data_IF_700103476079
#
_entry.id   IF_700103476079
#
_cell.length_a   1.000
_cell.length_b   1.000
_cell.length_c   1.000
_cell.angle_alpha   90.00
_cell.angle_beta   90.00
_cell.angle_gamma   90.00
#
_symmetry.space_group_name_H-M   'P 1'
#
loop_
_entity.id
_entity.type
_entity.pdbx_description
1 polymer ?
#
# COMPACT_ATOMS: atom_id res chain seq x y z
N UNK A 1 -21.17 -23.98 83.23
CA UNK A 1 -20.27 -23.18 82.41
C UNK A 1 -20.58 -23.39 81.20
N UNK A 2 -21.14 -22.61 80.58
CA UNK A 2 -21.72 -22.66 79.37
C UNK A 2 -21.08 -22.08 78.26
N UNK A 3 -20.59 -22.54 77.03
CA UNK A 3 -19.88 -22.45 75.70
C UNK A 3 -21.01 -21.57 75.11
N UNK A 4 -20.88 -20.64 74.39
CA UNK A 4 -21.43 -19.69 73.42
C UNK A 4 -20.58 -19.57 71.89
N UNK A 5 -20.94 -20.89 71.43
CA UNK A 5 -20.67 -20.66 70.17
C UNK A 5 -20.86 -19.37 69.47
N UNK A 6 -20.20 -18.66 69.07
CA UNK A 6 -19.89 -17.31 68.15
C UNK A 6 -20.18 -17.86 66.96
N UNK A 7 -21.28 -17.33 66.14
CA UNK A 7 -21.82 -17.59 65.17
C UNK A 7 -21.10 -16.85 63.99
N UNK A 8 -20.03 -17.48 63.13
CA UNK A 8 -19.50 -16.61 61.88
C UNK A 8 -20.53 -15.97 60.70
N UNK A 9 -20.70 -14.93 60.44
CA UNK A 9 -21.72 -14.65 59.25
C UNK A 9 -21.42 -14.80 58.04
N UNK A 10 -21.92 -15.63 57.51
CA UNK A 10 -21.86 -16.32 56.16
C UNK A 10 -21.89 -15.11 54.60
N UNK A 11 -21.33 -13.89 55.29
CA UNK A 11 -21.93 -12.38 54.12
C UNK A 11 -20.53 -12.27 53.38
N UNK A 12 -19.53 -13.12 52.96
CA UNK A 12 -18.20 -13.45 52.95
C UNK A 12 -17.88 -13.63 51.53
N UNK A 13 -19.34 -14.12 50.80
CA UNK A 13 -19.29 -15.46 49.51
C UNK A 13 -20.03 -14.70 48.24
N UNK A 14 -20.22 -13.39 47.89
CA UNK A 14 -21.12 -13.10 47.36
C UNK A 14 -20.72 -11.67 46.38
N UNK A 15 -19.24 -11.53 46.18
CA UNK A 15 -18.71 -10.27 46.11
C UNK A 15 -17.60 -10.34 44.96
N UNK A 16 -17.10 -11.66 44.93
CA UNK A 16 -16.30 -12.20 43.86
C UNK A 16 -16.55 -12.75 41.87
N UNK A 17 -17.98 -13.08 42.08
CA UNK A 17 -17.96 -13.38 41.00
C UNK A 17 -18.90 -12.41 39.70
N UNK A 18 -18.82 -10.47 40.83
CA UNK A 18 -19.05 -9.47 40.07
C UNK A 18 -17.86 -8.52 38.98
N UNK A 19 -16.39 -9.58 39.30
CA UNK A 19 -15.06 -8.86 39.13
C UNK A 19 -14.70 -9.47 37.76
N UNK A 20 -15.25 -10.58 36.88
CA UNK A 20 -14.60 -11.52 36.52
C UNK A 20 -14.82 -11.12 34.76
N UNK A 21 -15.81 -10.59 34.17
CA UNK A 21 -16.60 -10.67 32.89
C UNK A 21 -15.61 -9.42 32.73
N UNK A 22 -14.32 -10.09 32.26
CA UNK A 22 -13.60 -8.91 31.30
C UNK A 22 -14.25 -8.64 30.08
N UNK A 23 -13.84 -8.04 29.68
CA UNK A 23 -15.13 -7.30 28.09
C UNK A 23 -14.18 -8.47 27.18
N UNK A 24 -14.29 -9.26 26.58
CA UNK A 24 -13.53 -9.69 25.79
C UNK A 24 -13.43 -8.80 24.27
N UNK A 25 -12.35 -8.08 24.10
CA UNK A 25 -12.72 -6.92 23.51
C UNK A 25 -12.66 -7.85 22.15
N UNK A 26 -13.66 -7.57 21.61
CA UNK A 26 -14.60 -8.16 20.40
C UNK A 26 -13.57 -7.44 19.10
N UNK A 27 -13.05 -8.12 18.17
CA UNK A 27 -12.37 -7.72 16.87
C UNK A 27 -13.38 -6.84 16.31
N UNK A 28 -12.79 -5.79 15.75
CA UNK A 28 -13.82 -5.18 15.17
C UNK A 28 -13.45 -5.17 13.66
N UNK A 29 -14.28 -5.16 13.07
CA UNK A 29 -13.95 -4.93 11.03
C UNK A 29 -13.98 -3.88 10.62
N UNK A 30 -12.96 -2.93 10.53
CA UNK A 30 -12.98 -1.89 9.76
C UNK A 30 -12.89 -1.76 7.96
N UNK A 31 -13.57 -0.97 7.50
CA UNK A 31 -13.66 -1.36 5.83
C UNK A 31 -12.62 0.35 5.48
N UNK A 32 -11.91 0.03 3.91
CA UNK A 32 -11.85 1.10 3.63
C UNK A 32 -12.45 1.29 1.66
N UNK A 33 -12.99 1.73 1.64
CA UNK A 33 -13.31 2.05 -0.10
C UNK A 33 -13.13 3.45 -0.44
N UNK A 34 -12.51 3.08 -2.47
CA UNK A 34 -12.77 4.45 -3.18
C UNK A 34 -14.01 5.40 -3.43
N UNK A 35 -14.80 4.80 -2.56
CA UNK A 35 -16.03 5.95 -2.30
C UNK A 35 -16.54 6.14 -1.10
N UNK A 36 -15.59 5.82 -0.31
CA UNK A 36 -15.81 5.95 1.28
C UNK A 36 -15.51 7.41 1.87
N UNK A 37 -15.59 7.91 3.23
CA UNK A 37 -14.99 8.81 3.65
C UNK A 37 -14.16 8.97 5.02
N UNK A 38 -13.26 9.43 5.44
CA UNK A 38 -12.35 9.69 6.61
C UNK A 38 -13.17 10.28 7.63
N UNK A 39 -14.39 10.95 7.39
CA UNK A 39 -15.08 11.04 8.01
C UNK A 39 -16.77 10.40 8.67
N UNK A 40 -16.19 9.05 7.91
CA UNK A 40 -17.13 8.03 8.11
C UNK A 40 -16.55 7.60 9.17
N UNK A 41 -17.20 6.40 10.62
CA UNK A 41 -16.43 5.18 11.41
C UNK A 41 -16.20 3.96 11.06
N UNK A 42 -16.02 3.82 9.77
CA UNK A 42 -15.69 2.69 9.19
C UNK A 42 -16.19 1.52 9.38
N UNK A 43 -17.10 1.44 9.96
CA UNK A 43 -17.79 -0.31 10.61
C UNK A 43 -18.89 -0.79 9.52
N UNK A 44 -19.11 0.34 8.37
CA UNK A 44 -19.61 -0.54 7.28
C UNK A 44 -19.37 -0.46 5.64
N UNK A 45 -19.37 -2.02 5.28
CA UNK A 45 -18.78 -1.63 3.98
C UNK A 45 -19.25 -1.18 3.11
N UNK A 46 -19.65 0.17 3.00
CA UNK A 46 -20.42 1.06 1.96
C UNK A 46 -19.74 2.20 1.62
N UNK A 47 -20.02 2.97 0.51
CA UNK A 47 -19.53 4.55 0.15
C UNK A 47 -20.65 5.40 1.02
N UNK A 48 -19.95 6.57 1.00
CA UNK A 48 -20.40 7.23 1.50
C UNK A 48 -19.72 8.43 2.44
N UNK A 49 -20.24 9.88 2.65
CA UNK A 49 -19.72 11.09 3.04
C UNK A 49 -19.63 11.21 4.64
N UNK A 50 -20.41 10.41 5.54
CA UNK A 50 -20.20 10.56 7.01
C UNK A 50 -20.66 9.68 7.72
N UNK A 51 -20.79 8.79 9.08
CA UNK A 51 -21.54 8.30 9.49
C UNK A 51 -20.94 6.78 9.28
N UNK A 52 -22.18 6.28 9.21
CA UNK A 52 -21.61 4.74 8.74
C UNK A 52 -21.70 4.42 7.92
N UNK A 53 -20.13 4.57 7.17
CA UNK A 53 -19.63 3.80 6.07
C UNK A 53 -18.30 3.58 6.46
N UNK A 54 -17.39 2.99 5.14
CA UNK A 54 -16.07 2.75 4.95
C UNK A 54 -15.21 3.63 4.85
N UNK A 55 -13.94 4.16 5.23
CA UNK A 55 -12.96 4.98 5.62
C UNK A 55 -12.59 5.24 4.01
N UNK A 56 -11.87 6.30 3.69
CA UNK A 56 -11.34 6.64 2.03
C UNK A 56 -10.01 5.96 2.45
N UNK A 57 -9.33 6.38 3.18
CA UNK A 57 -8.01 5.91 3.27
C UNK A 57 -7.64 4.88 4.17
N UNK A 58 -6.21 4.16 3.98
CA UNK A 58 -6.13 2.99 5.08
C UNK A 58 -5.35 3.37 6.42
N UNK A 59 -4.97 4.53 6.03
CA UNK A 59 -3.82 5.68 6.85
C UNK A 59 -4.86 5.57 8.27
N UNK A 60 -6.39 6.37 7.36
CA UNK A 60 -7.62 6.82 8.34
C UNK A 60 -8.10 5.18 9.54
N UNK A 61 -8.01 4.13 8.48
CA UNK A 61 -8.19 3.20 8.99
C UNK A 61 -7.58 2.82 10.40
N UNK A 62 -6.21 2.38 9.95
CA UNK A 62 -4.85 2.27 10.60
C UNK A 62 -4.43 2.99 11.86
N UNK A 63 -5.23 4.17 11.83
CA UNK A 63 -5.18 5.37 13.25
C UNK A 63 -6.55 4.87 14.18
N UNK A 64 -7.38 4.44 13.37
CA UNK A 64 -8.90 3.69 14.19
C UNK A 64 -8.50 2.53 14.99
N UNK A 65 -7.99 1.56 14.28
CA UNK A 65 -7.79 -0.04 14.74
C UNK A 65 -6.69 -0.02 15.61
N UNK A 66 -7.04 -1.15 16.79
CA UNK A 66 -6.19 -1.29 17.32
C UNK A 66 -5.83 -3.05 16.87
N UNK A 67 -5.03 -3.53 18.18
CA UNK A 67 -4.23 -5.02 17.87
C UNK A 67 -5.71 -5.93 18.31
N UNK A 68 -5.75 -6.38 17.41
CA UNK A 68 -7.14 -7.47 17.32
C UNK A 68 -8.36 -7.45 16.05
N UNK A 69 -8.10 -5.84 15.82
CA UNK A 69 -8.71 -5.77 14.16
C UNK A 69 -8.50 -5.92 13.60
N UNK A 70 -9.82 -6.14 12.36
CA UNK A 70 -9.04 -6.10 10.57
C UNK A 70 -9.38 -5.23 9.79
N UNK A 71 -8.72 -4.18 9.10
CA UNK A 71 -9.39 -3.43 8.22
C UNK A 71 -9.15 -4.39 6.83
N UNK A 72 -10.51 -4.37 6.42
CA UNK A 72 -10.70 -4.86 4.74
C UNK A 72 -10.54 -3.85 4.00
N UNK A 73 -9.70 -4.17 2.98
CA UNK A 73 -9.51 -3.09 1.86
C UNK A 73 -10.93 -3.15 0.57
N UNK A 74 -11.33 -2.32 0.37
CA UNK A 74 -12.00 -3.08 -1.08
C UNK A 74 -11.13 -3.13 -2.19
N UNK A 75 -12.39 -3.28 -3.32
CA UNK A 75 -11.27 -3.36 -4.52
C UNK A 75 -11.03 -1.75 -5.14
N UNK A 76 -10.17 -1.33 -5.54
CA UNK A 76 -9.93 0.00 -6.36
C UNK A 76 -7.91 0.30 -5.69
N UNK A 77 -8.56 1.46 -6.54
CA UNK A 77 -6.92 2.32 -6.63
C UNK A 77 -6.73 3.35 -5.14
N UNK A 78 -5.77 2.93 -4.49
CA UNK A 78 -5.64 3.97 -2.90
C UNK A 78 -4.25 4.36 -3.41
N UNK A 79 -4.42 5.90 -3.27
CA UNK A 79 -3.10 7.09 -3.28
C UNK A 79 -2.95 7.23 -1.95
N UNK A 80 -2.16 6.72 -1.01
CA UNK A 80 -1.31 7.52 -0.17
C UNK A 80 0.18 7.79 0.08
N UNK A 81 0.46 8.90 0.26
CA UNK A 81 1.99 9.23 0.94
C UNK A 81 2.74 7.76 1.12
N UNK A 82 2.64 7.44 2.15
CA UNK A 82 2.93 5.91 3.16
C UNK A 82 1.95 6.05 4.09
N UNK A 83 1.92 4.59 4.41
CA UNK A 83 1.31 3.65 5.26
C UNK A 83 2.31 2.96 6.36
N UNK A 84 2.17 3.73 7.82
CA UNK A 84 3.26 3.35 9.11
C UNK A 84 2.17 3.08 9.57
N UNK A 85 2.57 1.42 9.99
CA UNK A 85 1.44 0.46 11.06
C UNK A 85 2.72 0.85 11.96
N UNK A 86 2.53 1.10 13.50
CA UNK A 86 3.41 1.24 14.04
C UNK A 86 2.81 0.70 15.38
N UNK A 87 2.19 -0.78 15.75
CA UNK A 87 1.91 -1.20 16.43
C UNK A 87 2.27 -2.80 17.22
N UNK A 88 2.30 -2.45 18.67
CA UNK A 88 2.99 -3.78 19.38
C UNK A 88 1.84 -5.10 19.92
N UNK A 89 1.72 -5.54 19.11
CA UNK A 89 0.36 -6.85 19.28
C UNK A 89 0.84 -8.13 19.87
N UNK A 90 0.25 -8.38 19.96
CA UNK A 90 0.26 -9.61 20.86
C UNK A 90 0.10 -11.25 20.18
N UNK A 91 0.58 -12.25 20.31
CA UNK A 91 -0.08 -13.46 19.47
C UNK A 91 -1.37 -13.69 19.55
N UNK A 92 -2.04 -13.18 20.34
CA UNK A 92 -3.60 -13.30 20.36
C UNK A 92 -4.31 -12.26 19.81
N UNK A 93 -3.93 -11.55 19.58
CA UNK A 93 -4.58 -10.57 19.14
C UNK A 93 -3.90 -9.57 18.27
N UNK A 94 -3.71 -10.15 16.90
CA UNK A 94 -3.32 -9.88 15.91
C UNK A 94 -3.59 -8.39 15.22
N UNK A 95 -3.12 -7.59 14.83
CA UNK A 95 -3.83 -6.71 13.90
C UNK A 95 -3.80 -6.80 12.04
N UNK A 96 -4.70 -7.15 11.52
CA UNK A 96 -4.91 -7.61 10.04
C UNK A 96 -5.25 -6.91 8.96
N UNK A 97 -4.67 -6.49 7.95
CA UNK A 97 -4.78 -5.59 7.00
C UNK A 97 -5.16 -7.09 5.81
N UNK A 98 -6.10 -6.76 5.12
CA UNK A 98 -6.49 -7.61 4.16
C UNK A 98 -6.97 -6.67 2.50
N UNK A 99 -6.64 -7.02 1.81
CA UNK A 99 -7.24 -6.64 0.52
C UNK A 99 -8.15 -7.19 0.21
N UNK A 100 -9.05 -6.98 -0.91
CA UNK A 100 -10.60 -7.77 -1.81
C UNK A 100 -9.58 -8.66 -2.59
N UNK A 101 -8.22 -8.57 -3.00
CA UNK A 101 -7.44 -9.88 -3.54
C UNK A 101 -6.12 -8.86 -4.31
N UNK A 102 -5.26 -9.90 -4.69
CA UNK A 102 -4.39 -9.63 -5.67
C UNK A 102 -4.75 -8.70 -7.20
N UNK A 103 -4.16 -8.07 -7.13
CA UNK A 103 -4.85 -7.27 -9.16
C UNK A 103 -6.40 -6.39 -8.86
N UNK A 104 -6.62 -6.57 -7.52
CA UNK A 104 -8.51 -6.03 -7.26
C UNK A 104 -7.85 -4.78 -5.94
N UNK A 105 -7.26 -4.83 -5.20
CA UNK A 105 -6.54 -3.82 -4.32
C UNK A 105 -5.32 -3.11 -5.21
N UNK A 106 -5.16 -2.30 -5.04
CA UNK A 106 -4.00 -1.33 -5.45
C UNK A 106 -3.38 -0.43 -4.23
N UNK A 107 -2.52 -0.95 -3.57
CA UNK A 107 -2.25 0.29 -2.68
C UNK A 107 -0.62 1.03 -3.39
N UNK A 108 -0.87 2.15 -3.43
CA UNK A 108 0.10 2.90 -4.18
C UNK A 108 0.50 3.89 -3.57
N UNK A 109 1.82 4.04 -2.60
CA UNK A 109 2.56 4.88 -2.20
C UNK A 109 3.98 5.84 -2.62
N UNK A 110 3.96 6.95 -2.33
CA UNK A 110 5.22 8.43 -2.81
C UNK A 110 4.68 8.05 -4.01
N UNK A 111 3.55 8.79 -4.89
CA UNK A 111 3.21 8.80 -6.09
C UNK A 111 2.47 10.28 -6.17
N UNK A 112 2.86 11.44 -7.20
CA UNK A 112 2.17 12.38 -7.73
C UNK A 112 1.78 12.34 -9.24
N UNK A 113 0.31 12.91 -9.21
CA UNK A 113 -0.32 12.74 -10.79
C UNK A 113 0.48 13.51 -11.58
N UNK A 114 0.87 12.60 -13.17
CA UNK A 114 1.42 13.82 -14.07
C UNK A 114 -0.18 14.41 -14.67
N UNK A 115 0.30 15.65 -15.02
CA UNK A 115 -0.76 16.71 -15.80
C UNK A 115 -0.62 16.23 -17.05
N UNK A 116 -1.47 15.61 -17.08
CA UNK A 116 -1.44 14.52 -19.02
C UNK A 116 -2.26 15.17 -19.72
N UNK A 117 -3.00 16.48 -19.38
CA UNK A 117 -3.40 17.62 -20.32
C UNK A 117 -2.29 18.78 -20.75
N UNK A 118 -0.73 18.69 -19.85
CA UNK A 118 0.00 19.29 -20.17
C UNK A 118 0.87 18.65 -21.32
N UNK A 119 0.56 17.09 -21.58
CA UNK A 119 1.40 16.64 -22.74
C UNK A 119 1.15 16.64 -24.12
N UNK A 120 2.07 17.08 -24.88
CA UNK A 120 2.22 17.24 -25.66
C UNK A 120 2.81 16.15 -26.82
N UNK A 121 2.35 15.88 -28.17
CA UNK A 121 3.33 15.14 -29.19
C UNK A 121 4.89 15.28 -29.19
N UNK A 122 5.32 14.59 -29.00
CA UNK A 122 6.87 14.30 -29.36
C UNK A 122 6.86 14.61 -30.89
N UNK A 123 8.31 15.01 -31.87
CA UNK A 123 8.52 14.74 -32.96
C UNK A 123 8.58 13.57 -33.11
N UNK A 124 9.21 12.52 -31.97
CA UNK A 124 9.39 11.00 -32.45
C UNK A 124 8.11 9.85 -32.15
N UNK A 125 7.73 9.31 -33.28
CA UNK A 125 5.99 8.91 -33.01
C UNK A 125 6.21 8.20 -31.91
N UNK A 126 4.79 8.20 -31.36
CA UNK A 126 3.96 7.62 -29.90
C UNK A 126 5.25 8.02 -28.74
N UNK A 127 5.69 9.12 -28.96
CA UNK A 127 6.35 9.70 -28.03
C UNK A 127 5.71 11.20 -26.75
N UNK A 128 5.60 11.38 -26.15
CA UNK A 128 4.75 12.35 -25.41
C UNK A 128 5.61 13.21 -24.71
N UNK A 129 5.58 14.48 -24.63
CA UNK A 129 6.30 15.25 -24.07
C UNK A 129 5.53 16.06 -23.09
N UNK A 130 6.02 15.63 -21.58
CA UNK A 130 5.09 16.28 -20.61
C UNK A 130 5.90 16.79 -19.26
N UNK A 131 5.31 17.84 -18.89
CA UNK A 131 6.07 18.52 -18.12
C UNK A 131 6.18 17.90 -16.99
N UNK A 132 7.12 17.74 -15.83
CA UNK A 132 7.26 17.57 -14.64
C UNK A 132 6.62 17.97 -13.53
N UNK A 133 5.31 17.00 -12.88
CA UNK A 133 4.33 17.40 -12.13
C UNK A 133 5.29 18.45 -10.62
N UNK A 134 4.37 19.37 -10.05
CA UNK A 134 5.28 19.83 -8.60
C UNK A 134 5.65 18.69 -7.73
N UNK A 135 6.34 18.47 -6.93
CA UNK A 135 6.74 17.56 -6.07
C UNK A 135 7.77 16.36 -6.62
N UNK A 136 7.82 16.02 -8.07
CA UNK A 136 8.77 15.00 -8.91
C UNK A 136 9.77 14.75 -7.64
N UNK A 137 10.20 13.62 -7.95
CA UNK A 137 11.64 13.69 -7.29
C UNK A 137 12.66 13.47 -8.17
N UNK A 138 13.35 14.52 -8.74
CA UNK A 138 14.10 14.86 -9.52
C UNK A 138 15.30 14.16 -9.62
N UNK A 139 16.08 13.97 -8.54
CA UNK A 139 17.18 12.98 -8.01
C UNK A 139 17.40 11.77 -8.38
N UNK A 140 16.52 10.99 -9.14
CA UNK A 140 15.98 9.88 -9.31
C UNK A 140 15.99 9.73 -10.86
N UNK A 141 16.19 10.21 -11.64
CA UNK A 141 16.60 9.99 -13.50
C UNK A 141 17.51 9.41 -13.37
N UNK A 142 17.98 8.90 -12.94
CA UNK A 142 19.21 7.64 -13.66
C UNK A 142 19.04 6.73 -12.32
N UNK A 143 18.05 6.49 -11.55
CA UNK A 143 17.67 5.45 -10.68
C UNK A 143 16.76 4.11 -11.42
N UNK A 144 17.30 3.05 -12.01
CA UNK A 144 16.50 2.18 -12.27
C UNK A 144 15.59 1.45 -10.83
N UNK A 145 15.26 2.19 -10.20
CA UNK A 145 14.81 1.35 -9.24
C UNK A 145 13.25 2.36 -9.25
N UNK A 146 13.26 3.10 -9.46
CA UNK A 146 11.45 4.18 -9.92
C UNK A 146 11.00 3.62 -10.65
N UNK A 147 9.87 3.23 -10.53
CA UNK A 147 8.78 3.16 -11.20
C UNK A 147 7.78 4.61 -11.59
N UNK A 148 7.77 4.73 -12.97
CA UNK A 148 6.52 5.85 -13.34
C UNK A 148 5.38 4.40 -13.47
N UNK A 149 4.23 4.88 -13.18
CA UNK A 149 2.99 4.21 -12.95
C UNK A 149 1.78 4.51 -13.80
N UNK A 150 1.32 3.56 -15.03
CA UNK A 150 0.33 4.23 -16.01
C UNK A 150 -0.65 3.19 -15.63
N UNK A 151 -1.41 3.66 -14.91
CA UNK A 151 -2.43 3.38 -14.33
C UNK A 151 -3.27 2.45 -15.15
N UNK A 152 -4.02 3.02 -15.81
CA UNK A 152 -4.80 2.63 -17.38
C UNK A 152 -3.79 1.37 -18.46
N UNK A 153 -4.31 -0.17 -17.82
CA UNK A 153 -4.14 -0.96 -19.17
C UNK A 153 -4.52 -2.08 -19.14
N UNK A 154 -5.32 -2.15 -20.66
CA UNK A 154 -6.01 -3.36 -20.66
C UNK A 154 -5.45 -4.46 -20.85
N UNK A 155 -4.36 -4.87 -21.48
CA UNK A 155 -3.10 -5.71 -21.12
C UNK A 155 -1.76 -4.87 -21.52
N UNK A 156 -0.76 -5.30 -20.10
CA UNK A 156 0.58 -5.20 -21.06
C UNK A 156 1.43 -6.50 -21.18
N UNK A 157 1.95 -6.81 -21.80
CA UNK A 157 2.67 -7.41 -22.59
C UNK A 157 4.35 -7.31 -21.95
N UNK A 158 4.44 -8.08 -20.79
CA UNK A 158 5.81 -8.15 -20.54
C UNK A 158 6.60 -9.76 -20.93
N UNK A 159 7.63 -9.82 -21.11
CA UNK A 159 8.47 -10.34 -21.41
C UNK A 159 9.56 -10.55 -20.05
N UNK A 160 8.77 -11.37 -18.93
CA UNK A 160 10.10 -11.54 -17.99
C UNK A 160 11.13 -12.10 -18.36
N UNK A 161 12.32 -12.24 -17.38
CA UNK A 161 13.70 -13.04 -17.10
C UNK A 161 13.47 -14.16 -17.78
N UNK A 162 12.74 -14.82 -17.72
CA UNK A 162 12.54 -16.46 -18.51
C UNK A 162 11.74 -16.45 -19.96
N UNK A 163 11.10 -14.89 -20.23
CA UNK A 163 11.19 -15.16 -21.96
C UNK A 163 9.46 -15.42 -21.65
N UNK A 164 8.91 -15.82 -20.37
CA UNK A 164 7.38 -15.98 -20.18
C UNK A 164 6.62 -14.92 -20.79
N UNK A 165 5.60 -14.42 -21.13
CA UNK A 165 4.07 -13.63 -21.75
C UNK A 165 3.48 -13.57 -20.61
N UNK A 166 3.57 -12.71 -19.38
CA UNK A 166 2.10 -12.22 -18.97
C UNK A 166 1.10 -11.56 -19.15
N UNK A 167 0.56 -11.42 -19.36
CA UNK A 167 -0.73 -10.46 -19.57
C UNK A 167 -1.02 -9.53 -18.27
N UNK A 168 -0.75 -8.28 -17.94
CA UNK A 168 -1.08 -7.64 -16.97
C UNK A 168 -2.28 -6.72 -17.35
N UNK A 169 -3.10 -7.04 -16.39
CA UNK A 169 -4.22 -6.01 -16.56
C UNK A 169 -4.44 -4.58 -15.21
N UNK A 170 -4.59 -3.60 -15.77
CA UNK A 170 -4.24 -2.71 -14.50
C UNK A 170 -2.79 -1.43 -14.19
N UNK A 171 -2.45 -1.52 -13.18
CA UNK A 171 -1.59 -0.45 -12.76
C UNK A 171 -0.55 -1.33 -13.73
N UNK A 172 1.02 -0.31 -14.77
CA UNK A 172 2.05 -1.01 -14.76
C UNK A 172 3.00 -0.10 -14.86
N UNK A 173 4.62 -0.58 -14.74
CA UNK A 173 5.40 0.45 -14.71
C UNK A 173 5.85 0.45 -16.10
N UNK A 174 6.42 1.87 -15.80
CA UNK A 174 6.92 2.36 -17.56
C UNK A 174 8.30 2.14 -16.70
N UNK A 175 9.09 2.02 -17.55
CA UNK A 175 11.00 1.46 -17.45
C UNK A 175 11.68 2.67 -17.72
N UNK A 176 12.10 3.24 -17.22
CA UNK A 176 13.66 4.59 -17.13
C UNK A 176 14.60 4.20 -18.56
N UNK A 177 14.20 5.10 -19.31
CA UNK A 177 15.55 5.10 -20.41
C UNK A 177 16.75 6.26 -19.83
N UNK A 178 18.06 6.53 -19.70
CA UNK A 178 19.07 7.51 -19.58
C UNK A 178 19.65 8.00 -21.11
N UNK A 179 18.85 7.06 -21.99
CA UNK A 179 20.19 7.96 -23.27
C UNK A 179 18.89 8.57 -24.27
N UNK A 180 17.85 9.05 -23.82
CA UNK A 180 17.13 10.05 -24.06
C UNK A 180 16.16 10.04 -25.00
N UNK A 181 15.04 11.04 -25.60
CA UNK A 181 14.50 11.10 -26.10
C UNK A 181 14.02 9.90 -27.64
N UNK A 182 15.35 9.56 -28.40
CA UNK A 182 15.25 8.79 -29.22
C UNK A 182 15.14 7.10 -29.16
N UNK A 183 15.79 6.92 -27.80
CA UNK A 183 15.93 5.70 -27.12
C UNK A 183 14.37 5.37 -26.59
N UNK A 184 13.08 6.63 -26.32
CA UNK A 184 12.22 6.02 -25.48
C UNK A 184 11.45 5.81 -26.92
N UNK A 185 11.85 6.40 -27.88
CA UNK A 185 11.23 5.94 -28.99
C UNK A 185 10.83 4.71 -29.95
N UNK A 186 12.10 3.45 -29.54
CA UNK A 186 12.09 2.56 -29.67
C UNK A 186 11.57 1.39 -29.16
N UNK A 187 11.18 1.44 -28.02
CA UNK A 187 10.20 0.68 -27.12
C UNK A 187 9.12 1.06 -26.29
N UNK A 188 8.30 0.56 -26.81
CA UNK A 188 6.90 0.99 -25.32
C UNK A 188 7.37 0.70 -23.76
N UNK A 189 6.95 1.30 -23.04
CA UNK A 189 6.62 1.57 -21.68
C UNK A 189 7.85 2.06 -21.45
N UNK A 190 8.59 2.92 -22.01
CA UNK A 190 9.68 3.85 -21.89
C UNK A 190 9.55 5.27 -21.33
N UNK A 191 10.01 5.94 -20.64
CA UNK A 191 10.43 6.66 -19.80
C UNK A 191 11.48 7.49 -19.76
N UNK A 192 12.12 9.25 -20.60
CA UNK A 192 13.13 9.95 -19.99
C UNK A 192 13.11 11.06 -19.67
N UNK A 193 13.44 11.85 -18.51
CA UNK A 193 13.58 13.34 -18.15
C UNK A 193 15.12 13.81 -18.49
N UNK A 194 14.57 15.12 -19.39
CA UNK A 194 15.40 16.21 -19.70
C UNK A 194 16.44 17.07 -18.63
N UNK A 195 16.00 16.42 -17.43
CA UNK A 195 17.17 17.61 -16.44
C UNK A 195 16.28 19.03 -16.84
N UNK A 196 15.84 18.88 -17.75
CA UNK A 196 15.17 20.36 -18.15
C UNK A 196 13.37 20.77 -17.56
N UNK A 197 12.63 19.59 -16.47
CA UNK A 197 11.57 19.56 -16.01
C UNK A 197 10.58 19.46 -17.33
N UNK A 198 11.01 18.09 -18.15
CA UNK A 198 9.92 17.62 -18.61
C UNK A 198 10.60 16.07 -19.37
N UNK A 199 9.61 15.26 -19.17
CA UNK A 199 9.68 13.29 -19.22
C UNK A 199 9.01 13.76 -21.37
N UNK A 200 9.43 12.26 -20.98
CA UNK A 200 9.69 11.93 -22.69
C UNK A 200 8.88 10.39 -22.43
N UNK A 201 7.84 10.57 -22.84
CA UNK A 201 7.11 8.79 -22.76
C UNK A 201 6.40 8.64 -23.71
N UNK A 202 6.98 7.11 -23.70
CA UNK A 202 6.01 6.25 -24.74
C UNK A 202 5.06 5.39 -23.88
N UNK A 203 3.75 5.30 -24.26
CA UNK A 203 3.00 5.03 -23.18
C UNK A 203 3.10 3.31 -23.76
N UNK A 204 2.08 2.52 -22.61
CA UNK A 204 2.34 1.18 -23.53
C UNK A 204 1.01 1.30 -24.33
N UNK A 205 0.56 0.08 -25.22
CA UNK A 205 -0.04 0.12 -26.04
C UNK A 205 -0.54 1.40 -26.50
N UNK A 206 0.40 1.96 -27.27
CA UNK A 206 0.14 3.13 -27.77
C UNK A 206 -1.22 4.38 -27.55
N UNK A 207 -1.51 4.02 -26.22
CA UNK A 207 -2.23 4.88 -25.25
C UNK A 207 -1.95 6.59 -25.15
N UNK A 208 -2.56 7.13 -25.71
CA UNK A 208 -2.56 8.70 -25.23
C UNK A 208 -2.30 8.94 -23.69
N UNK A 209 -1.65 9.81 -23.20
CA UNK A 209 -1.44 10.03 -21.82
C UNK A 209 -2.55 10.22 -21.10
N UNK A 210 -3.50 11.00 -21.71
CA UNK A 210 -5.01 11.44 -20.73
C UNK A 210 -5.57 9.82 -21.20
N UNK A 211 -5.70 9.23 -21.47
CA UNK A 211 -5.62 7.83 -21.57
C UNK A 211 -5.05 6.55 -20.41
N UNK A 212 -3.49 6.77 -20.46
CA UNK A 212 -2.61 5.64 -19.83
C UNK A 212 -2.88 6.34 -18.51
N UNK A 213 -3.14 7.27 -18.68
CA UNK A 213 -3.13 8.11 -17.00
C UNK A 213 -1.92 7.96 -15.78
N UNK A 214 -1.31 9.02 -15.53
CA UNK A 214 0.28 8.39 -15.25
C UNK A 214 0.59 9.15 -13.82
N UNK A 215 1.09 8.20 -13.01
CA UNK A 215 1.76 8.70 -12.00
C UNK A 215 2.95 8.73 -11.49
N UNK A 216 3.93 9.52 -11.10
CA UNK A 216 5.55 9.53 -10.90
C UNK A 216 5.90 9.36 -9.44
N UNK A 217 7.13 9.58 -9.10
CA UNK A 217 7.81 9.16 -8.20
C UNK A 217 7.59 10.69 -7.45
N UNK A 218 7.22 10.73 -6.13
CA UNK A 218 7.07 12.31 -5.29
C UNK A 218 8.76 11.95 -4.90
N UNK A 219 9.06 13.56 -4.98
CA UNK A 219 9.70 14.01 -4.15
C UNK A 219 10.09 13.89 -2.59
N UNK A 220 8.71 14.03 -1.95
CA UNK A 220 8.70 13.53 -0.16
C UNK A 220 8.64 12.03 0.21
N UNK A 221 9.57 10.89 -1.16
CA UNK A 221 9.77 10.09 -0.66
C UNK A 221 11.04 9.59 -0.11
N UNK A 222 10.39 9.25 1.45
CA UNK A 222 10.89 8.17 2.22
C UNK A 222 12.41 8.16 2.37
N UNK A 223 12.84 8.80 3.62
CA UNK A 223 14.41 8.92 3.95
C UNK A 223 15.29 8.27 3.93
N UNK A 224 15.23 7.05 3.85
CA UNK A 224 16.37 6.31 4.04
C UNK A 224 15.82 5.11 3.15
N UNK A 225 16.76 3.87 2.58
CA UNK A 225 16.66 2.43 1.77
C UNK A 225 15.78 1.45 2.81
N UNK A 226 15.01 1.80 3.82
CA UNK A 226 14.31 0.91 4.67
C UNK A 226 13.14 1.71 5.04
N UNK A 227 12.66 2.97 4.21
CA UNK A 227 10.85 3.59 4.54
C UNK A 227 10.81 2.83 3.27
N UNK A 228 9.75 2.17 3.44
CA UNK A 228 8.94 2.43 2.08
C UNK A 228 6.87 2.52 2.23
N UNK A 229 6.47 2.35 1.17
CA UNK A 229 4.62 2.97 1.14
C UNK A 229 4.54 1.92 2.37
N UNK A 230 4.81 0.54 2.03
CA UNK A 230 4.06 0.13 3.46
C UNK A 230 6.13 -0.07 4.53
N UNK A 231 5.17 0.36 5.78
CA UNK A 231 6.44 0.31 6.63
C UNK A 231 5.42 -0.36 7.71
N UNK A 232 5.79 -1.50 7.91
CA UNK A 232 5.66 -2.36 8.73
C UNK A 232 6.42 -2.42 10.25
N UNK A 233 6.12 -1.86 11.74
CA UNK A 233 7.21 -1.25 12.48
C UNK A 233 5.99 -2.09 14.25
N UNK A 234 6.70 -2.75 14.90
CA UNK A 234 6.42 -3.92 15.96
C UNK A 234 6.16 -5.11 15.47
N UNK A 235 4.72 -5.79 16.38
CA UNK A 235 4.69 -7.32 16.69
C UNK A 235 3.58 -7.82 16.35
N UNK A 236 3.02 -8.94 15.42
CA UNK A 236 1.95 -9.76 15.46
C UNK A 236 1.18 -9.12 14.22
N UNK A 237 1.49 -8.36 12.98
CA UNK A 237 1.07 -7.42 12.43
C UNK A 237 0.61 -8.38 10.98
N UNK A 238 -0.31 -8.85 10.65
CA UNK A 238 -0.27 -9.21 9.38
C UNK A 238 -1.08 -8.23 7.68
N UNK A 239 -0.62 -8.63 6.66
CA UNK A 239 -0.88 -7.83 5.66
C UNK A 239 -0.81 -8.95 4.53
N UNK A 240 -2.25 -8.98 4.07
CA UNK A 240 -2.80 -10.03 3.37
C UNK A 240 -3.45 -9.43 1.71
N UNK A 241 -3.28 -10.34 0.71
CA UNK A 241 -4.72 -10.25 -0.52
C UNK A 241 -4.61 -8.36 -1.12
N UNK A 242 -2.88 -8.27 -1.47
CA UNK A 242 -3.17 -6.69 -1.91
C UNK A 242 -2.24 -7.06 -2.75
N UNK A 243 -1.85 -5.53 -3.65
CA UNK A 243 -1.25 -5.17 -4.83
C UNK A 243 -0.44 -4.13 -4.03
N UNK A 244 0.85 -3.86 -3.69
CA UNK A 244 1.88 -2.80 -3.11
C UNK A 244 2.53 -2.13 -4.48
N UNK A 245 2.06 -0.94 -4.50
CA UNK A 245 3.11 -0.05 -6.16
C UNK A 245 3.34 0.89 -5.46
N UNK A 246 5.14 1.34 -5.48
CA UNK A 246 5.87 2.29 -5.06
C UNK A 246 6.86 2.78 -5.95
N UNK A 247 7.16 3.75 -5.99
CA UNK A 247 8.26 4.27 -6.87
C UNK A 247 9.51 4.16 -5.96
N UNK A 248 9.78 3.21 -5.23
CA UNK A 248 11.28 3.81 -4.16
C UNK A 248 11.74 2.07 -4.43
N UNK A 249 13.17 2.49 -3.96
CA UNK A 249 13.85 1.15 -3.62
C UNK A 249 13.26 -0.33 -2.81
N UNK A 250 12.61 0.69 -1.99
CA UNK A 250 12.18 -0.68 -0.76
C UNK A 250 10.17 0.20 -0.59
N UNK A 251 9.90 -0.73 -1.39
CA UNK A 251 8.19 -1.01 -1.26
C UNK A 251 7.08 -1.50 -0.30
N UNK A 252 8.21 -2.63 0.37
CA UNK A 252 7.50 -3.04 1.88
C UNK A 252 8.69 -3.34 2.57
N UNK A 253 8.93 -2.54 3.95
CA UNK A 253 9.49 -2.85 5.03
C UNK A 253 8.98 -3.15 5.86
N UNK A 254 9.86 -3.88 7.00
CA UNK A 254 9.25 -4.59 8.22
C UNK A 254 10.65 -4.16 9.06
N UNK A 255 10.23 -4.17 10.64
CA UNK A 255 10.82 -4.31 11.86
C UNK A 255 10.29 -4.40 12.85
N UNK A 256 10.35 -5.94 13.37
CA UNK A 256 9.41 -6.21 14.71
C UNK A 256 9.26 -7.97 14.50
N UNK A 257 8.22 -8.75 15.43
CA UNK A 257 8.14 -10.08 15.55
C UNK A 257 6.89 -10.60 15.23
N UNK A 258 7.33 -11.38 14.37
CA UNK A 258 5.46 -12.36 14.04
C UNK A 258 5.05 -11.37 13.26
N UNK A 259 5.85 -10.35 11.98
CA UNK A 259 5.32 -9.80 10.69
C UNK A 259 4.63 -10.89 9.66
N UNK A 260 3.68 -10.84 9.46
CA UNK A 260 3.37 -11.70 8.13
C UNK A 260 2.82 -10.92 6.89
N UNK A 261 3.50 -11.37 5.96
CA UNK A 261 3.13 -10.73 4.43
C UNK A 261 2.54 -11.98 3.95
N UNK A 262 1.46 -12.22 3.21
CA UNK A 262 0.86 -13.42 2.28
C UNK A 262 0.09 -12.89 1.11
N UNK A 263 0.00 -13.47 0.13
CA UNK A 263 -0.41 -13.29 -1.05
C UNK A 263 -0.72 -11.74 -1.67
N UNK A 264 0.79 -10.80 -1.44
CA UNK A 264 0.77 -9.63 -1.61
C UNK A 264 1.55 -9.76 -3.23
N UNK A 265 1.43 -8.91 -4.08
CA UNK A 265 2.17 -8.43 -5.08
C UNK A 265 2.91 -6.83 -4.81
N UNK A 266 4.22 -6.92 -4.93
CA UNK A 266 5.00 -6.06 -5.03
C UNK A 266 5.30 -5.65 -6.28
N UNK A 267 5.04 -4.61 -7.15
CA UNK A 267 5.61 -4.36 -8.21
C UNK A 267 6.69 -3.24 -7.96
N UNK A 268 7.76 -3.29 -8.30
CA UNK A 268 8.57 -2.62 -8.70
C UNK A 268 9.49 -2.42 -7.16
N UNK A 269 10.52 -2.25 -6.88
CA UNK A 269 11.64 -2.12 -5.88
C UNK A 269 11.73 -3.45 -5.23
N UNK A 270 11.82 -3.29 -3.74
CA UNK A 270 12.18 -4.66 -2.96
C UNK A 270 11.36 -4.56 -1.75
N UNK A 271 11.23 -5.83 -1.09
CA UNK A 271 10.83 -6.16 0.46
C UNK A 271 12.23 -6.12 1.01
N UNK A 272 11.84 -5.36 2.41
CA UNK A 272 13.28 -5.35 3.01
C UNK A 272 12.63 -5.46 4.69
N UNK A 273 12.97 -6.65 5.38
CA UNK A 273 13.16 -6.98 7.16
C UNK A 273 14.47 -6.74 7.61
N UNK A 274 14.40 -5.97 8.77
CA UNK A 274 15.56 -6.11 9.11
C UNK A 274 15.65 -7.53 10.48
N UNK A 275 17.17 -7.66 10.07
CA UNK A 275 17.11 -8.87 10.63
C UNK A 275 16.99 -9.36 12.19
N UNK A 276 16.47 -8.36 12.85
CA UNK A 276 15.88 -8.38 14.60
C UNK A 276 14.19 -8.28 14.27
N UNK A 277 13.60 -8.60 13.02
CA UNK A 277 12.77 -9.59 13.04
C UNK A 277 12.66 -10.81 13.07
N UNK A 278 12.26 -11.23 14.45
CA UNK A 278 12.87 -12.58 14.80
C UNK A 278 12.23 -13.70 13.83
N UNK A 279 10.77 -13.38 13.52
CA UNK A 279 9.41 -13.60 12.77
C UNK A 279 9.17 -13.58 11.33
N UNK A 280 10.24 -12.75 10.56
CA UNK A 280 8.93 -12.66 9.30
C UNK A 280 8.25 -13.85 8.42
N UNK A 281 7.22 -13.89 8.10
CA UNK A 281 7.10 -14.87 7.16
C UNK A 281 6.08 -14.32 6.06
N UNK A 282 6.64 -14.87 5.16
CA UNK A 282 6.52 -13.84 3.44
C UNK A 282 6.15 -15.34 2.55
N UNK A 283 4.87 -14.70 2.33
CA UNK A 283 3.95 -16.25 1.61
C UNK A 283 4.03 -15.15 0.20
N UNK A 284 3.85 -16.12 -0.95
CA UNK A 284 3.20 -15.75 -2.13
C UNK A 284 2.83 -14.49 -2.65
N UNK A 285 4.43 -14.06 -2.50
CA UNK A 285 4.41 -12.87 -2.68
C UNK A 285 5.12 -12.95 -3.76
N UNK A 286 5.31 -12.13 -5.27
CA UNK A 286 5.62 -12.08 -6.69
C UNK A 286 6.25 -10.87 -6.15
N UNK A 287 7.19 -10.07 -6.55
CA UNK A 287 7.81 -9.37 -7.34
C UNK A 287 8.02 -9.34 -8.96
N UNK A 288 7.65 -8.35 -9.46
CA UNK A 288 7.52 -7.67 -10.40
C UNK A 288 8.03 -6.03 -11.11
#
# INVERSE_FOLDING_TARGET
MGFTLRRLPHVALALVLALGVGSAAWATDYYVRTDGSDSCNGRSNTGGTGGNCAFRTISKADSVAVCGDTIRIGAGLFSEAKLRINDACSATTKKTIVGAGRGSTFWMGGLVDLNESACVADSNPGVYRCPAPSGFAAGAAGDPELCFVQRNTNAVRFLDENGTKGDMTGPVCVTWNTSGPASVSATEGHVYYDGSGNFYIKPWNGLSPAQADFWVPSSTSYSSGADGPVYLEGNHITVRDLTVIGANYCNVAGIGDDITIEGVDVYTGMTWFESASARATIRNVKMM
#
